data_IF_837550256013
#
_entry.id   IF_837550256013
#
_cell.length_a   1.000
_cell.length_b   1.000
_cell.length_c   1.000
_cell.angle_alpha   90.00
_cell.angle_beta   90.00
_cell.angle_gamma   90.00
#
_symmetry.space_group_name_H-M   'P 1'
#
loop_
_entity.id
_entity.type
_entity.pdbx_description
1 polymer ?
#
# COMPACT_ATOMS: atom_id res chain seq x y z
N UNK A 1 -11.60 -28.24 -4.73
CA UNK A 1 -10.28 -27.41 -4.17
C UNK A 1 -9.70 -26.41 -5.07
N UNK A 2 -8.87 -25.37 -4.44
CA UNK A 2 -8.36 -24.41 -5.94
C UNK A 2 -7.33 -25.05 -6.33
N UNK A 3 -7.18 -25.08 -6.91
CA UNK A 3 -5.59 -25.85 -7.88
C UNK A 3 -4.53 -25.20 -8.68
N UNK A 4 -3.68 -24.72 -8.05
CA UNK A 4 -2.87 -23.52 -8.47
C UNK A 4 -2.42 -23.91 -10.13
N UNK A 5 -2.01 -22.81 -10.55
CA UNK A 5 -1.67 -22.86 -12.26
C UNK A 5 -0.62 -23.75 -12.55
N UNK A 6 -0.70 -24.48 -13.32
CA UNK A 6 0.80 -25.00 -14.02
C UNK A 6 1.87 -23.91 -13.98
N UNK A 7 2.57 -24.39 -13.44
CA UNK A 7 4.73 -24.27 -13.63
C UNK A 7 4.37 -22.94 -12.38
N UNK A 8 2.90 -22.91 -11.55
CA UNK A 8 3.04 -22.08 -9.92
C UNK A 8 4.45 -22.54 -9.34
N UNK A 9 5.42 -21.61 -8.86
CA UNK A 9 6.58 -21.89 -8.11
C UNK A 9 6.82 -21.13 -6.53
N UNK A 10 6.97 -21.08 -5.56
CA UNK A 10 7.65 -20.82 -4.19
C UNK A 10 8.31 -19.71 -4.74
N UNK A 11 8.34 -18.47 -4.78
CA UNK A 11 9.44 -17.12 -4.95
C UNK A 11 9.94 -17.85 -3.42
N UNK A 12 11.70 -18.38 -3.52
CA UNK A 12 12.34 -18.58 -2.01
C UNK A 12 13.35 -16.90 -1.10
N UNK A 13 12.33 -15.99 -2.14
CA UNK A 13 12.72 -14.61 -1.70
C UNK A 13 11.46 -14.00 -0.85
N UNK A 14 10.36 -14.49 -1.44
CA UNK A 14 9.27 -14.39 -0.64
C UNK A 14 9.21 -15.43 0.34
N UNK A 15 9.59 -17.04 0.41
CA UNK A 15 9.13 -17.56 1.14
C UNK A 15 10.09 -17.33 2.88
N UNK A 16 11.31 -16.69 2.89
CA UNK A 16 11.97 -16.08 3.52
C UNK A 16 11.51 -15.33 4.48
N UNK A 17 10.88 -14.33 4.03
CA UNK A 17 10.48 -13.04 4.61
C UNK A 17 9.20 -13.43 5.53
N UNK A 18 8.76 -12.31 6.86
CA UNK A 18 8.13 -12.30 7.84
C UNK A 18 6.51 -12.77 7.16
N UNK A 19 6.48 -13.72 7.87
CA UNK A 19 4.61 -14.32 6.94
C UNK A 19 3.73 -13.64 7.21
N UNK A 20 3.57 -11.98 7.84
CA UNK A 20 2.50 -11.01 6.63
C UNK A 20 3.01 -10.38 5.43
N UNK A 21 4.29 -10.42 5.46
CA UNK A 21 5.33 -9.75 3.84
C UNK A 21 4.64 -10.63 2.88
N UNK A 22 5.53 -11.97 3.02
CA UNK A 22 4.84 -12.94 2.25
C UNK A 22 3.64 -13.09 1.59
N UNK A 23 2.70 -13.06 2.61
CA UNK A 23 1.36 -12.84 2.66
C UNK A 23 0.45 -11.80 1.30
N UNK A 24 1.23 -10.23 1.77
CA UNK A 24 0.94 -9.89 1.08
C UNK A 24 1.49 -9.63 -0.32
N UNK A 25 2.77 -10.02 -0.64
CA UNK A 25 3.10 -10.32 -1.67
C UNK A 25 2.32 -11.30 -2.75
N UNK A 26 2.27 -12.78 -2.03
CA UNK A 26 1.21 -13.02 -3.03
C UNK A 26 0.11 -13.06 -3.79
N UNK A 27 -0.53 -12.10 -2.44
CA UNK A 27 -1.80 -11.16 -3.21
C UNK A 27 -1.65 -10.26 -4.05
N UNK A 28 -0.74 -9.58 -3.74
CA UNK A 28 0.30 -8.74 -4.90
C UNK A 28 0.06 -9.34 -6.34
N UNK A 29 0.88 -10.76 -6.45
CA UNK A 29 1.66 -11.32 -7.46
C UNK A 29 0.06 -11.94 -7.62
N UNK A 30 -0.97 -12.06 -7.05
CA UNK A 30 -2.25 -13.01 -7.93
C UNK A 30 -3.06 -11.65 -8.26
N UNK A 31 -3.28 -10.78 -8.01
CA UNK A 31 -4.19 -9.76 -7.91
C UNK A 31 -5.43 -9.39 -6.56
N UNK A 32 -5.22 -10.12 -5.91
CA UNK A 32 -6.10 -10.63 -4.41
C UNK A 32 -5.27 -9.63 -3.58
N UNK A 33 -4.55 -8.63 -4.03
CA UNK A 33 -3.86 -7.83 -2.62
C UNK A 33 -5.56 -6.87 -2.39
N UNK A 34 -5.64 -6.50 -0.93
CA UNK A 34 -6.57 -5.79 -0.49
C UNK A 34 -7.02 -4.35 -0.30
N UNK A 35 -6.32 -4.07 -1.99
CA UNK A 35 -6.50 -2.58 -2.70
C UNK A 35 -7.86 -1.97 -2.66
N UNK A 36 -7.60 -0.88 -2.70
CA UNK A 36 -9.03 -0.23 -2.49
C UNK A 36 -10.54 -0.52 -4.04
N UNK A 37 -9.56 -0.79 -4.76
CA UNK A 37 -10.32 -1.37 -6.40
C UNK A 37 -10.25 -2.83 -6.09
N UNK A 38 -9.69 -3.28 -5.05
CA UNK A 38 -10.21 -4.87 -5.10
C UNK A 38 -11.58 -4.74 -4.01
N UNK A 39 -11.02 -4.39 -2.70
CA UNK A 39 -11.72 -4.14 -2.14
C UNK A 39 -13.67 -3.40 -2.60
N UNK A 40 -13.66 -2.82 -3.12
CA UNK A 40 -14.52 -1.79 -3.98
C UNK A 40 -15.53 -3.65 -4.55
N UNK A 41 -14.36 -4.05 -5.22
CA UNK A 41 -14.94 -4.70 -6.72
C UNK A 41 -15.97 -6.14 -5.72
N UNK A 42 -15.18 -6.10 -4.22
CA UNK A 42 -15.88 -7.79 -3.57
C UNK A 42 -16.82 -7.01 -2.92
N UNK A 43 -17.22 -5.15 -2.59
CA UNK A 43 -18.55 -4.58 -1.92
C UNK A 43 -17.98 -4.13 -0.19
N UNK A 44 -16.58 -4.52 -0.37
CA UNK A 44 -16.41 -4.28 1.33
C UNK A 44 -15.58 -2.91 1.57
N UNK A 45 -15.67 -2.13 0.54
CA UNK A 45 -15.32 -0.54 0.09
C UNK A 45 -16.43 -0.27 -0.64
N UNK A 46 -16.76 1.06 -0.27
CA UNK A 46 -17.94 2.12 -0.90
C UNK A 46 -16.97 2.87 -2.11
N UNK A 47 -15.48 3.14 -2.25
CA UNK A 47 -14.85 3.99 -3.17
C UNK A 47 -13.72 3.06 -3.65
N UNK A 48 -13.30 2.42 -4.84
CA UNK A 48 -12.54 2.38 -5.77
C UNK A 48 -10.98 3.03 -5.33
N UNK A 49 -11.17 4.07 -4.91
CA UNK A 49 -10.11 5.46 -4.90
C UNK A 49 -9.02 4.94 -3.51
N UNK A 50 -7.89 5.48 -4.35
CA UNK A 50 -6.92 5.37 -3.45
C UNK A 50 -6.74 6.31 -2.02
N UNK A 51 -7.17 5.50 -0.82
CA UNK A 51 -7.18 6.36 0.42
C UNK A 51 -6.22 7.37 0.32
N UNK A 52 -5.14 7.47 0.09
CA UNK A 52 -3.62 8.05 0.54
C UNK A 52 -3.78 9.56 -0.51
N UNK A 53 -3.61 9.19 -1.97
CA UNK A 53 -3.72 10.12 -2.97
C UNK A 53 -5.31 10.43 -3.64
N UNK A 54 -6.34 9.50 -2.92
CA UNK A 54 -7.72 10.33 -3.93
C UNK A 54 -8.25 10.16 -5.26
N UNK A 55 -6.72 10.50 -5.64
CA UNK A 55 -7.00 11.05 -7.58
C UNK A 55 -7.25 9.50 -8.24
N UNK A 56 -6.66 8.42 -7.62
CA UNK A 56 -7.03 7.25 -8.92
C UNK A 56 -7.57 5.94 -8.22
N UNK A 57 -7.90 5.22 -8.75
CA UNK A 57 -8.35 3.66 -8.48
C UNK A 57 -6.82 2.99 -8.19
N UNK A 58 -7.30 2.21 -6.81
CA UNK A 58 -6.18 1.94 -5.97
C UNK A 58 -6.20 0.33 -6.24
N UNK A 59 -4.73 0.41 -7.71
CA UNK A 59 -4.48 -0.90 -8.14
C UNK A 59 -2.89 -1.08 -7.80
N UNK A 60 -2.58 -2.45 -7.82
CA UNK A 60 -1.36 -2.08 -7.53
C UNK A 60 -0.89 -1.70 -8.80
N UNK A 61 -0.48 -1.71 -9.30
CA UNK A 61 0.32 -0.79 -10.39
C UNK A 61 -0.04 0.60 -10.17
N UNK A 62 -0.99 1.44 -9.63
CA UNK A 62 -0.77 2.63 -8.84
C UNK A 62 -0.09 2.62 -7.98
N UNK A 63 -0.34 1.74 -7.12
CA UNK A 63 0.98 1.39 -5.46
C UNK A 63 2.21 1.70 -6.05
N UNK A 64 2.68 0.87 -6.91
CA UNK A 64 4.06 0.21 -6.93
C UNK A 64 4.47 1.60 -8.25
N UNK A 65 3.54 2.58 -9.26
CA UNK A 65 4.04 3.20 -9.96
C UNK A 65 3.58 5.15 -10.29
N UNK A 66 2.58 4.88 -9.63
CA UNK A 66 2.04 6.20 -9.74
C UNK A 66 1.55 6.69 -8.42
N UNK A 67 1.25 6.27 -7.47
CA UNK A 67 0.97 6.92 -6.37
C UNK A 67 1.90 7.91 -5.83
N UNK A 68 1.20 9.80 -5.70
CA UNK A 68 1.82 10.45 -5.66
C UNK A 68 2.29 10.75 -4.14
N UNK A 69 1.58 10.02 -3.16
CA UNK A 69 1.63 10.05 -1.18
C UNK A 69 3.01 8.92 -1.47
N UNK A 70 3.53 8.03 -2.28
CA UNK A 70 4.18 7.08 -2.28
C UNK A 70 5.75 7.48 -2.93
N UNK A 71 5.61 8.69 -3.79
CA UNK A 71 6.84 8.80 -4.02
C UNK A 71 8.43 8.67 -3.76
N UNK A 72 8.39 9.23 -2.56
CA UNK A 72 9.80 8.49 -2.13
C UNK A 72 9.86 7.09 -1.63
N UNK A 73 8.77 6.11 -1.68
CA UNK A 73 9.33 4.70 -1.46
C UNK A 73 9.54 4.38 -2.66
N UNK A 74 8.77 4.77 -3.53
CA UNK A 74 8.90 4.50 -5.46
C UNK A 74 9.89 4.85 -6.04
N UNK A 75 10.94 6.05 -5.18
CA UNK A 75 12.44 6.62 -5.98
C UNK A 75 13.48 5.33 -5.25
N UNK A 76 12.82 4.98 -4.30
CA UNK A 76 13.39 3.99 -3.20
C UNK A 76 13.73 2.61 -4.10
N UNK A 77 12.46 1.88 -4.42
CA UNK A 77 11.97 0.91 -5.39
C UNK A 77 13.04 1.01 -6.56
N UNK A 78 12.73 2.25 -7.25
CA UNK A 78 13.45 2.23 -8.52
C UNK A 78 14.98 2.26 -8.67
N UNK A 79 15.73 2.76 -7.41
CA UNK A 79 17.19 2.80 -6.81
C UNK A 79 17.55 1.20 -7.09
N UNK A 80 16.69 -0.04 -6.28
CA UNK A 80 17.01 -1.11 -5.66
C UNK A 80 16.89 -1.54 -6.85
N UNK A 81 15.75 -1.74 -8.05
CA UNK A 81 15.85 -2.08 -8.99
C UNK A 81 17.20 -1.79 -10.05
N UNK A 82 17.24 -0.98 -10.66
CA UNK A 82 18.72 -0.49 -11.20
C UNK A 82 19.44 -1.07 -10.40
N UNK A 83 20.07 -1.14 -9.26
CA UNK A 83 21.04 -1.50 -8.90
C UNK A 83 21.00 -3.50 -9.03
N UNK A 84 20.01 -4.02 -9.29
CA UNK A 84 19.70 -5.33 -9.68
C UNK A 84 19.56 -5.39 -10.92
N UNK A 85 20.07 -4.40 -11.70
CA UNK A 85 19.85 -4.20 -13.39
C UNK A 85 18.54 -5.02 -13.70
N UNK A 86 16.86 -4.60 -13.19
CA UNK A 86 16.26 -5.05 -13.58
C UNK A 86 15.29 -4.04 -14.30
N UNK A 87 14.87 -3.86 -15.35
CA UNK A 87 14.39 -2.80 -16.38
C UNK A 87 12.79 -2.06 -15.79
N UNK A 88 12.68 -0.64 -15.59
CA UNK A 88 11.98 0.06 -15.09
C UNK A 88 10.66 -0.22 -15.77
N UNK A 89 9.53 -0.43 -15.23
CA UNK A 89 8.78 -0.54 -15.89
C UNK A 89 7.66 0.71 -16.97
N UNK A 90 7.93 0.65 -18.43
CA UNK A 90 7.77 1.99 -19.35
C UNK A 90 6.48 1.72 -19.25
N UNK A 91 6.02 3.09 -19.74
CA UNK A 91 4.41 3.64 -19.38
C UNK A 91 3.36 3.10 -20.25
N UNK A 92 4.02 2.44 -22.05
CA UNK A 92 3.40 1.78 -22.65
C UNK A 92 3.00 0.20 -22.35
N UNK A 93 4.11 -0.18 -21.40
CA UNK A 93 3.50 -1.77 -21.12
C UNK A 93 2.20 -2.39 -20.49
N UNK A 94 2.14 -2.77 -21.12
CA UNK A 94 0.60 -3.91 -21.17
C UNK A 94 1.32 -4.74 -19.39
N UNK A 95 0.39 -4.47 -18.58
CA UNK A 95 0.36 -4.62 -16.73
C UNK A 95 2.43 -5.31 -16.32
N UNK A 96 2.91 -3.66 -16.06
CA UNK A 96 4.40 -4.12 -15.88
C UNK A 96 4.83 -4.67 -14.68
N UNK A 97 3.21 -4.78 -13.30
CA UNK A 97 3.66 -5.22 -12.18
C UNK A 97 3.39 -6.73 -12.29
N UNK A 98 3.23 -7.05 -13.74
CA UNK A 98 3.12 -9.02 -13.74
C UNK A 98 4.46 -9.20 -13.87
N UNK A 99 5.60 -8.70 -14.99
CA UNK A 99 6.45 -8.89 -15.26
C UNK A 99 7.44 -8.38 -14.12
N UNK A 100 7.13 -8.07 -13.42
CA UNK A 100 8.16 -7.50 -11.53
C UNK A 100 7.58 -8.59 -10.99
N UNK A 101 6.57 -9.29 -10.70
CA UNK A 101 6.37 -10.20 -9.61
C UNK A 101 6.82 -11.32 -9.95
N UNK A 102 7.38 -11.52 -11.83
CA UNK A 102 7.73 -13.26 -12.44
C UNK A 102 9.62 -12.33 -12.12
N UNK A 103 9.62 -11.63 -11.63
CA UNK A 103 11.62 -11.29 -11.95
C UNK A 103 12.03 -11.78 -10.37
N UNK A 104 12.55 -12.65 -9.85
CA UNK A 104 12.91 -13.16 -8.67
C UNK A 104 13.87 -11.97 -8.34
N UNK A 105 14.54 -11.35 -8.78
CA UNK A 105 15.75 -10.23 -8.63
C UNK A 105 14.68 -9.13 -7.89
N UNK A 106 13.42 -8.77 -8.37
CA UNK A 106 12.61 -7.71 -8.07
C UNK A 106 12.14 -7.79 -6.74
N UNK A 107 11.94 -9.61 -6.47
CA UNK A 107 10.95 -9.47 -5.23
C UNK A 107 11.70 -8.89 -3.85
N UNK A 108 12.97 -8.81 -3.78
CA UNK A 108 13.46 -7.83 -2.50
C UNK A 108 12.78 -6.93 -2.40
N UNK A 109 13.14 -6.46 -3.11
CA UNK A 109 13.32 -4.42 -3.88
C UNK A 109 11.48 -4.38 -3.46
N UNK A 110 10.66 -5.70 -4.29
CA UNK A 110 9.03 -4.78 -3.83
C UNK A 110 8.77 -5.41 -2.52
N UNK A 111 9.12 -6.37 -1.55
CA UNK A 111 9.30 -6.33 -0.02
C UNK A 111 9.61 -5.22 0.65
N UNK A 112 10.93 -4.71 0.44
CA UNK A 112 11.25 -3.62 1.14
C UNK A 112 10.56 -2.45 0.62
N UNK A 113 10.33 -2.37 -0.17
CA UNK A 113 8.93 -0.92 -0.88
C UNK A 113 7.53 -1.06 0.16
N UNK A 114 6.91 -2.35 0.48
CA UNK A 114 6.07 -2.68 0.98
C UNK A 114 6.57 -2.18 1.98
N UNK A 115 6.82 -2.75 2.94
CA UNK A 115 7.54 -2.28 4.50
C UNK A 115 7.61 -0.35 5.14
N UNK A 116 8.18 -0.06 3.55
CA UNK A 116 8.33 1.43 3.68
C UNK A 116 7.08 2.04 3.30
N UNK A 117 6.05 1.58 2.99
CA UNK A 117 4.85 2.36 2.56
C UNK A 117 4.41 1.88 4.12
N UNK A 118 4.03 0.62 5.06
CA UNK A 118 3.62 0.55 6.27
C UNK A 118 4.10 1.27 7.29
N UNK A 119 5.61 1.75 7.36
CA UNK A 119 5.95 2.21 7.84
C UNK A 119 5.45 3.71 7.78
N UNK A 120 5.43 4.39 6.96
CA UNK A 120 5.05 5.55 6.66
C UNK A 120 3.39 5.87 6.62
N UNK A 121 3.07 4.69 6.75
CA UNK A 121 1.15 4.67 6.79
C UNK A 121 1.27 4.62 8.23
N UNK A 122 1.62 4.06 9.18
CA UNK A 122 1.78 4.12 10.76
C UNK A 122 2.34 5.42 11.21
N UNK A 123 3.46 6.11 10.74
CA UNK A 123 3.50 7.33 11.28
C UNK A 123 2.25 8.50 10.48
N UNK A 124 1.70 9.10 9.50
CA UNK A 124 0.62 9.25 9.05
C UNK A 124 -0.65 9.28 10.30
N UNK A 125 -0.52 7.88 10.57
CA UNK A 125 -2.13 7.74 11.31
C UNK A 125 -1.31 8.16 13.07
N UNK A 126 -0.16 7.45 13.48
CA UNK A 126 0.31 8.37 14.50
C UNK A 126 -0.20 9.95 14.76
N UNK A 127 0.29 10.57 13.66
CA UNK A 127 0.57 11.77 14.02
C UNK A 127 -1.21 12.79 13.83
N UNK A 128 -2.21 11.54 12.73
CA UNK A 128 -3.25 12.32 12.84
C UNK A 128 -4.04 12.04 14.07
N UNK A 129 -4.01 10.83 14.75
CA UNK A 129 -4.04 10.43 16.34
C UNK A 129 -3.64 11.78 17.62
N UNK A 130 -2.51 12.30 17.00
CA UNK A 130 -2.19 13.34 18.10
C UNK A 130 -2.61 14.37 17.58
N UNK A 131 -2.78 14.60 16.74
CA UNK A 131 -3.59 15.73 16.08
C UNK A 131 -5.10 16.10 16.93
N UNK A 132 -5.85 14.54 16.55
CA UNK A 132 -6.78 14.42 17.08
C UNK A 132 -6.75 14.65 18.20
N UNK A 133 -5.98 14.23 19.41
CA UNK A 133 -6.09 14.08 20.72
C UNK A 133 -5.62 15.46 20.89
N UNK A 134 -5.16 16.24 20.56
CA UNK A 134 -4.90 17.70 20.97
C UNK A 134 -6.59 18.63 20.59
N UNK A 135 -7.04 18.15 19.96
CA UNK A 135 -8.47 18.52 19.84
C UNK A 135 -9.38 18.16 20.83
N UNK A 136 -9.56 17.24 21.66
CA UNK A 136 -10.14 17.08 22.73
C UNK A 136 -10.07 17.93 24.08
N UNK A 137 -9.83 19.03 23.49
CA UNK A 137 -9.16 20.16 24.77
C UNK A 137 -10.33 21.21 24.98
N UNK A 138 -11.42 21.61 24.04
CA UNK A 138 -11.83 23.40 24.10
C UNK A 138 -13.39 23.25 24.26
N UNK A 139 -14.18 21.85 23.65
CA UNK A 139 -15.40 21.99 23.72
C UNK A 139 -16.34 21.80 25.27
N UNK A 140 -15.37 21.56 26.16
CA UNK A 140 -15.77 20.88 27.29
C UNK A 140 -15.94 22.49 28.70
N UNK A 141 -15.84 23.66 28.10
CA UNK A 141 -15.99 25.07 29.16
C UNK A 141 -16.41 25.89 28.45
N UNK A 142 -17.33 26.17 27.91
CA UNK A 142 -18.31 26.95 27.07
C UNK A 142 -19.63 26.83 27.29
N UNK A 143 -20.33 25.41 27.70
CA UNK A 143 -21.32 25.07 28.54
C UNK A 143 -22.30 25.63 29.74
N UNK A 144 -20.67 25.51 30.95
CA UNK A 144 -20.91 26.03 32.21
C UNK A 144 -20.70 27.60 32.57
N UNK A 145 -20.35 28.64 31.44
CA UNK A 145 -20.49 29.86 31.66
C UNK A 145 -21.95 30.40 31.50
N UNK A 146 -22.85 29.50 30.76
CA UNK A 146 -24.28 30.13 30.79
C UNK A 146 -25.40 29.47 31.13
N UNK A 147 -25.46 28.57 32.14
CA UNK A 147 -26.18 28.62 33.38
C UNK A 147 -26.65 28.61 34.58
N UNK A 148 -25.60 30.33 34.83
CA UNK A 148 -25.10 30.63 36.10
C UNK A 148 -25.97 31.70 36.35
N UNK A 149 -27.09 32.78 35.58
CA UNK A 149 -27.75 33.86 35.42
C UNK A 149 -29.16 33.38 35.75
N UNK A 150 -30.13 33.65 36.78
CA UNK A 150 -31.50 33.26 36.92
C UNK A 150 -31.97 32.90 38.07
#
# INVERSE_FOLDING_TARGET
>A
AYQAPRGWRLDPEAAQAPKQLARLYYQFKTGHAPTAAYLHRIGARDSPRCGECSESRETVAHLLFNCRQWRRQREALYKALDEVKVSRPAPTEEAPEARLFADPKAIKALLEFREAVRASQSEQQAAEEALQGDSWGIEAMEEDEQEGEG
#
